data_IF_090310333656
#
_entry.id   IF_090310333656
#
_cell.length_a   1.000
_cell.length_b   1.000
_cell.length_c   1.000
_cell.angle_alpha   90.00
_cell.angle_beta   90.00
_cell.angle_gamma   90.00
#
_symmetry.space_group_name_H-M   'P 1'
#
loop_
_entity.id
_entity.type
_entity.pdbx_description
1 polymer ?
#
# COMPACT_ATOMS: atom_id res chain seq x y z
N UNK A 1 -2.99 -16.64 3.48
CA UNK A 1 -4.31 -16.31 4.77
C UNK A 1 -4.11 -14.70 4.96
N UNK A 2 -3.60 -13.90 4.92
CA UNK A 2 -3.99 -12.14 4.58
C UNK A 2 -4.44 -11.99 3.51
N UNK A 3 -3.21 -12.17 2.46
CA UNK A 3 -3.90 -11.37 1.19
C UNK A 3 -4.28 -12.56 0.23
N UNK A 4 -4.18 -13.83 0.77
CA UNK A 4 -5.79 -14.40 0.37
C UNK A 4 -7.35 -14.51 0.62
N UNK A 5 -7.40 -14.02 1.67
CA UNK A 5 -8.88 -13.32 2.58
C UNK A 5 -8.56 -11.79 1.67
N UNK A 6 -7.70 -11.11 1.70
CA UNK A 6 -8.42 -9.65 0.60
C UNK A 6 -8.44 -10.05 -1.04
N UNK A 7 -8.12 -10.94 -1.16
CA UNK A 7 -8.57 -11.21 -2.41
C UNK A 7 -9.65 -12.13 -2.82
N UNK A 8 -10.05 -13.24 -2.19
CA UNK A 8 -11.55 -13.91 -1.65
C UNK A 8 -12.30 -13.00 -1.66
N UNK A 9 -12.39 -11.82 -0.78
CA UNK A 9 -13.69 -11.05 -0.25
C UNK A 9 -14.04 -9.87 -1.27
N UNK A 10 -13.46 -9.65 -2.28
CA UNK A 10 -13.39 -8.81 -3.38
C UNK A 10 -13.26 -7.09 -3.16
N UNK A 11 -12.25 -7.58 -1.94
CA UNK A 11 -10.97 -6.16 -1.22
C UNK A 11 -10.59 -5.70 -2.86
N UNK A 12 -10.77 -4.82 -3.15
CA UNK A 12 -9.86 -3.46 -4.35
C UNK A 12 -9.23 -2.54 -3.35
N UNK A 13 -7.65 -2.68 -4.16
CA UNK A 13 -6.25 -2.70 -3.02
C UNK A 13 -5.51 -1.75 -4.31
N UNK A 14 -5.28 -0.46 -3.34
CA UNK A 14 -4.03 -0.04 -4.27
C UNK A 14 -3.13 0.47 -3.18
N UNK A 15 -1.48 -0.42 -3.34
CA UNK A 15 -0.51 -0.43 -2.40
C UNK A 15 0.79 0.66 -2.78
N UNK A 16 1.25 1.21 -2.46
CA UNK A 16 2.37 1.95 -2.68
C UNK A 16 3.46 1.48 -1.68
N UNK A 17 4.20 1.18 -1.85
CA UNK A 17 5.74 0.50 -0.84
C UNK A 17 6.81 0.87 -1.57
N UNK A 18 7.66 1.27 -0.47
CA UNK A 18 9.16 1.10 -0.98
C UNK A 18 10.00 0.29 -1.92
N UNK A 19 10.32 0.42 -2.71
CA UNK A 19 11.07 -0.47 -4.06
C UNK A 19 12.18 -1.34 -2.86
N UNK A 20 12.79 -1.24 -1.79
CA UNK A 20 13.77 -2.05 -1.12
C UNK A 20 12.71 -2.78 -0.42
N UNK A 21 12.02 -2.54 0.17
CA UNK A 21 10.95 -3.59 0.51
C UNK A 21 10.21 -4.29 0.10
N UNK A 22 9.83 -4.17 -1.04
CA UNK A 22 9.25 -5.08 -2.16
C UNK A 22 10.12 -6.02 -2.36
N UNK A 23 11.27 -5.38 -2.55
CA UNK A 23 12.35 -6.13 -3.33
C UNK A 23 12.64 -7.30 -2.04
N UNK A 24 12.67 -6.74 -0.73
CA UNK A 24 12.75 -8.02 0.38
C UNK A 24 11.60 -8.72 0.26
N UNK A 25 10.28 -8.95 0.18
CA UNK A 25 9.54 -9.35 0.32
C UNK A 25 9.30 -10.83 -0.76
N UNK A 26 10.05 -10.17 -2.23
CA UNK A 26 9.83 -10.82 -3.88
C UNK A 26 10.91 -12.11 -3.15
N UNK A 27 12.32 -11.61 -2.58
CA UNK A 27 12.98 -12.86 -2.35
C UNK A 27 12.73 -13.61 -1.23
N UNK A 28 11.88 -13.05 -0.41
CA UNK A 28 10.94 -13.82 1.37
C UNK A 28 10.38 -14.31 0.59
N UNK A 29 9.01 -14.25 -0.37
CA UNK A 29 8.23 -15.02 -0.73
C UNK A 29 7.60 -14.96 -2.30
N UNK A 30 8.30 -14.76 -3.26
CA UNK A 30 8.14 -14.87 -4.38
C UNK A 30 6.77 -15.64 -4.83
N UNK A 31 6.65 -16.69 -4.62
CA UNK A 31 5.37 -17.28 -5.15
C UNK A 31 3.94 -16.24 -4.59
N UNK A 32 4.17 -15.99 -3.61
CA UNK A 32 3.07 -15.52 -2.59
C UNK A 32 2.80 -13.91 -3.13
N UNK A 33 3.50 -13.59 -3.19
CA UNK A 33 4.17 -12.29 -4.24
C UNK A 33 3.35 -11.78 -5.32
N UNK A 34 3.83 -12.59 -6.59
CA UNK A 34 3.52 -13.10 -7.92
C UNK A 34 1.98 -13.54 -7.77
N UNK A 35 1.23 -14.10 -7.04
CA UNK A 35 -0.10 -14.35 -6.98
C UNK A 35 -0.54 -12.84 -6.55
N UNK A 36 -0.16 -12.50 -5.66
CA UNK A 36 -0.73 -11.36 -4.82
C UNK A 36 -0.72 -9.99 -6.09
N UNK A 37 -0.04 -9.74 -7.13
CA UNK A 37 0.43 -8.88 -7.70
C UNK A 37 -0.32 -8.70 -9.41
N UNK A 38 -0.40 -10.40 -10.01
CA UNK A 38 -1.53 -10.71 -10.81
C UNK A 38 -2.83 -10.69 -10.32
N UNK A 39 -3.15 -10.40 -9.28
CA UNK A 39 -4.89 -10.32 -8.68
C UNK A 39 -5.69 -9.20 -9.92
N UNK A 40 -6.50 -9.05 -10.13
CA UNK A 40 -6.64 -8.52 -10.81
C UNK A 40 -7.15 -7.14 -9.50
N UNK A 41 -8.14 -6.92 -8.92
CA UNK A 41 -8.31 -6.08 -7.86
C UNK A 41 -7.22 -5.59 -6.91
N UNK A 42 -5.54 -5.79 -7.18
CA UNK A 42 -4.88 -5.18 -6.64
C UNK A 42 -3.64 -5.15 -7.32
N UNK A 43 -3.81 -3.77 -7.17
CA UNK A 43 -2.61 -3.04 -7.89
C UNK A 43 -1.05 -2.48 -6.49
N UNK A 44 -0.10 -2.96 -7.09
CA UNK A 44 1.25 -2.82 -6.26
C UNK A 44 1.96 -2.00 -7.13
N UNK A 45 2.67 -0.58 -6.29
CA UNK A 45 3.17 0.70 -6.53
C UNK A 45 4.34 0.42 -6.05
N UNK A 46 5.52 0.64 -6.57
CA UNK A 46 7.02 0.92 -6.14
C UNK A 46 7.68 2.26 -6.31
N UNK A 47 7.60 2.54 -5.19
CA UNK A 47 8.71 4.44 -4.84
C UNK A 47 10.16 4.32 -4.65
N UNK A 48 10.74 4.49 -5.19
CA UNK A 48 12.44 5.21 -4.17
C UNK A 48 12.27 5.74 -3.17
N UNK A 49 11.61 6.70 -2.72
CA UNK A 49 11.42 7.83 -1.74
C UNK A 49 10.68 7.14 -0.75
N UNK A 50 11.49 7.86 0.66
CA UNK A 50 11.04 7.45 1.69
C UNK A 50 9.35 7.58 2.36
N UNK A 51 9.18 7.03 2.72
CA UNK A 51 7.67 7.15 2.96
C UNK A 51 7.67 7.77 4.47
N UNK A 52 7.52 8.75 5.07
CA UNK A 52 7.84 9.23 6.07
C UNK A 52 6.43 8.63 7.37
N UNK A 53 5.56 8.13 6.97
CA UNK A 53 4.84 7.37 7.33
C UNK A 53 3.75 6.36 7.17
N UNK A 54 3.18 5.66 7.14
CA UNK A 54 2.19 4.47 6.82
C UNK A 54 0.73 5.87 6.73
N UNK A 55 0.04 5.59 5.73
CA UNK A 55 -1.39 6.17 5.16
C UNK A 55 -1.68 5.51 4.53
N UNK A 56 -3.26 4.91 5.17
CA UNK A 56 -4.23 4.09 3.76
C UNK A 56 -5.89 4.99 4.05
N UNK A 57 -6.44 4.49 3.23
CA UNK A 57 -7.97 5.15 3.25
C UNK A 57 -9.19 3.72 3.25
N UNK A 58 -9.58 3.26 4.06
CA UNK A 58 -10.43 2.26 3.77
C UNK A 58 -12.14 2.99 3.28
N UNK A 59 -12.38 2.42 2.26
CA UNK A 59 -13.91 3.08 1.86
C UNK A 59 -14.97 1.58 2.10
N UNK A 60 -16.08 2.13 2.73
CA UNK A 60 -17.00 1.06 3.03
C UNK A 60 -18.33 1.50 2.62
N UNK A 61 -19.53 0.66 2.33
CA UNK A 61 -20.45 0.89 2.16
C UNK A 61 -20.95 1.80 3.47
N UNK A 62 -20.38 2.32 4.28
CA UNK A 62 -21.02 3.51 5.07
C UNK A 62 -20.30 4.27 5.43
N UNK A 63 -19.30 4.28 5.68
CA UNK A 63 -18.11 5.23 5.82
C UNK A 63 -16.48 5.37 4.94
N UNK A 64 -15.95 6.15 4.85
CA UNK A 64 -14.94 6.40 4.44
C UNK A 64 -14.03 6.69 5.33
N UNK A 65 -12.45 5.94 5.79
CA UNK A 65 -11.58 6.10 6.56
C UNK A 65 -10.25 6.38 6.57
N UNK A 66 -10.05 7.92 6.96
CA UNK A 66 -8.33 7.78 6.48
C UNK A 66 -7.60 7.71 7.63
N UNK A 67 -6.26 6.90 7.51
CA UNK A 67 -5.77 6.14 8.66
C UNK A 67 -4.10 6.38 8.63
N UNK A 68 -3.40 6.78 10.15
CA UNK A 68 -2.13 7.34 9.71
C UNK A 68 -1.65 7.00 10.77
N UNK A 69 -0.46 5.61 10.76
CA UNK A 69 0.33 5.24 11.88
C UNK A 69 1.16 6.72 12.60
N UNK A 70 1.91 6.75 13.72
CA UNK A 70 2.62 7.23 13.87
C UNK A 70 3.55 6.61 14.56
N UNK A 71 4.76 6.69 14.01
CA UNK A 71 6.02 5.55 14.44
C UNK A 71 7.01 6.21 15.71
N UNK A 72 6.57 5.69 16.98
CA UNK A 72 7.93 5.88 17.64
C UNK A 72 9.10 5.10 17.75
N UNK A 73 9.83 4.84 19.15
CA UNK A 73 11.22 4.07 19.20
C UNK A 73 10.31 2.58 18.87
N UNK A 74 10.71 1.63 18.49
CA UNK A 74 10.28 0.50 18.16
C UNK A 74 9.35 0.18 17.06
N UNK A 75 8.73 0.99 16.48
CA UNK A 75 7.02 0.68 16.24
C UNK A 75 6.38 1.50 15.75
N UNK A 76 4.95 1.19 15.52
CA UNK A 76 3.74 2.24 15.86
C UNK A 76 3.31 2.15 17.00
N UNK A 77 3.07 3.91 17.34
CA UNK A 77 2.85 4.33 18.47
C UNK A 77 1.53 4.54 18.82
N UNK A 78 1.03 5.44 17.73
CA UNK A 78 -0.46 5.42 17.40
C UNK A 78 -0.65 5.30 16.20
N UNK A 79 -2.34 5.38 16.01
CA UNK A 79 -3.00 5.62 14.89
C UNK A 79 -3.82 6.68 15.14
N UNK A 80 -3.56 7.13 14.44
CA UNK A 80 -4.64 8.85 13.91
C UNK A 80 -6.31 7.82 12.52
N UNK A 81 -7.50 7.90 13.29
CA UNK A 81 -8.14 7.73 12.48
C UNK A 81 -9.10 9.19 12.35
N UNK A 82 -9.51 9.05 11.01
CA UNK A 82 -10.34 10.77 10.67
C UNK A 82 -11.51 10.15 9.94
N UNK A 83 -12.64 10.36 10.16
CA UNK A 83 -14.07 10.38 9.13
C UNK A 83 -14.42 11.19 8.69
N UNK A 84 -14.34 12.51 8.80
CA UNK A 84 -14.47 13.75 8.20
C UNK A 84 -13.59 14.12 6.92
N UNK A 85 -14.48 14.77 6.03
CA UNK A 85 -14.33 14.72 4.39
C UNK A 85 -13.06 15.64 4.10
N UNK A 86 -12.61 16.28 5.44
CA UNK A 86 -11.44 17.82 4.76
C UNK A 86 -10.07 16.44 5.27
N UNK A 87 -10.08 15.40 6.24
CA UNK A 87 -9.12 14.40 6.68
C UNK A 87 -8.94 13.48 5.52
N UNK A 88 -10.01 12.74 5.08
CA UNK A 88 -9.88 11.94 3.71
C UNK A 88 -9.41 12.51 2.45
N UNK A 89 -10.55 14.04 2.89
CA UNK A 89 -9.67 14.78 1.20
C UNK A 89 -8.10 14.73 1.03
N UNK A 90 -8.00 15.22 2.32
CA UNK A 90 -5.73 15.40 2.65
C UNK A 90 -5.59 13.85 2.14
N UNK A 91 -5.95 12.71 2.95
CA UNK A 91 -5.32 11.91 2.73
C UNK A 91 -4.95 11.01 1.44
N UNK A 92 -6.51 11.58 0.53
CA UNK A 92 -6.42 11.14 -0.76
C UNK A 92 -5.59 12.07 -1.66
N UNK A 93 -5.18 13.12 -1.10
CA UNK A 93 -4.14 14.40 -2.03
C UNK A 93 -2.91 13.96 -1.67
N UNK A 94 -2.55 13.26 -0.56
CA UNK A 94 -1.24 12.75 -0.01
C UNK A 94 -0.50 11.21 -1.09
N UNK A 95 -1.59 10.50 -0.64
CA UNK A 95 -1.50 9.03 -1.58
C UNK A 95 -1.61 9.52 -3.19
N UNK A 96 -2.26 10.23 -3.55
CA UNK A 96 -2.12 10.44 -5.61
C UNK A 96 -1.17 11.05 -5.85
N UNK A 97 0.14 12.14 -4.65
CA UNK A 97 1.13 12.30 -5.12
C UNK A 97 2.41 11.51 -4.70
N UNK A 98 1.77 10.37 -4.00
CA UNK A 98 2.97 9.17 -4.11
C UNK A 98 2.64 8.27 -5.19
N UNK A 99 1.76 7.98 -5.75
CA UNK A 99 0.97 7.77 -6.99
C UNK A 99 1.46 8.30 -7.92
N UNK A 100 1.45 9.25 -8.37
CA UNK A 100 1.92 9.77 -9.76
C UNK A 100 3.60 9.71 -9.44
N UNK A 101 4.27 9.64 -8.53
CA UNK A 101 5.47 8.94 -8.43
C UNK A 101 5.82 7.92 -8.22
N UNK A 102 5.13 7.26 -8.39
CA UNK A 102 5.61 5.82 -7.99
C UNK A 102 5.41 4.84 -9.42
N UNK A 103 5.68 3.57 -9.70
CA UNK A 103 5.58 3.06 -10.88
C UNK A 103 5.16 1.74 -10.49
N UNK A 104 4.27 1.08 -11.70
CA UNK A 104 3.41 0.20 -11.64
C UNK A 104 4.51 -1.18 -11.24
N UNK A 105 4.45 -2.14 -10.18
CA UNK A 105 5.06 -3.48 -10.22
C UNK A 105 4.27 -4.20 -11.69
N UNK A 106 4.58 -4.03 -13.28
CA UNK A 106 4.49 -5.34 -13.92
C UNK A 106 5.45 -6.18 -13.75
N UNK A 107 4.87 -7.56 -13.66
CA UNK A 107 5.55 -8.88 -13.71
C UNK A 107 7.02 -8.80 -13.69
N UNK A 108 8.28 -9.19 -13.09
CA UNK A 108 9.48 -9.45 -13.04
C UNK A 108 10.57 -8.52 -13.36
N UNK A 109 9.86 -7.76 -14.88
CA UNK A 109 11.17 -7.08 -15.67
C UNK A 109 12.16 -5.82 -15.02
N UNK A 110 11.31 -5.84 -13.70
CA UNK A 110 11.83 -4.28 -12.78
C UNK A 110 12.97 -4.39 -12.04
N UNK A 111 13.16 -5.95 -11.76
CA UNK A 111 13.92 -6.29 -10.21
C UNK A 111 15.30 -7.34 -11.10
N UNK A 112 15.26 -7.34 -12.18
CA UNK A 112 16.61 -7.84 -12.48
C UNK A 112 17.86 -6.72 -13.10
N UNK A 113 17.40 -5.69 -13.03
CA UNK A 113 18.49 -4.63 -13.54
C UNK A 113 19.22 -3.85 -12.27
N UNK A 114 19.46 -4.51 -11.12
CA UNK A 114 20.28 -3.85 -9.83
C UNK A 114 21.04 -4.88 -9.65
#
# INVERSE_FOLDING_TARGET
MVMEAASENGLNAVIISQSCILQELFEAIEEEMLKFTTHENIHVFSIDESLPFPIWIMETDREDYAVLAVNGVGGIEATLINENDDGIKWAKSVINEYMERSSIIEERESYQSY
#
